data_IF_583549951254
#
_entry.id   IF_583549951254
#
_cell.length_a   1.000
_cell.length_b   1.000
_cell.length_c   1.000
_cell.angle_alpha   90.00
_cell.angle_beta   90.00
_cell.angle_gamma   90.00
#
_symmetry.space_group_name_H-M   'P 1'
#
loop_
_entity.id
_entity.type
_entity.pdbx_description
1 polymer ?
#
# COMPACT_ATOMS: atom_id res chain seq x y z
N UNK A 1 12.77 -30.54 -2.48
CA UNK A 1 11.89 -29.83 -3.18
C UNK A 1 10.89 -29.53 -2.09
N UNK A 2 10.72 -28.09 -2.15
CA UNK A 2 9.88 -27.45 -0.91
C UNK A 2 9.05 -26.45 -1.82
N UNK A 3 7.84 -27.12 -1.62
CA UNK A 3 6.55 -26.28 -2.53
C UNK A 3 6.55 -24.59 -1.55
N UNK A 4 7.15 -23.52 -1.78
CA UNK A 4 6.86 -22.52 -1.90
C UNK A 4 5.19 -22.38 -1.23
N UNK A 5 5.28 -22.22 -0.56
CA UNK A 5 3.84 -22.11 -0.31
C UNK A 5 3.19 -20.30 -0.34
N UNK A 6 2.62 -20.36 -1.31
CA UNK A 6 1.83 -18.94 -1.61
C UNK A 6 1.35 -18.34 -0.84
N UNK A 7 2.28 -16.61 -0.29
CA UNK A 7 1.77 -15.87 0.71
C UNK A 7 -0.11 -15.90 0.34
N UNK A 8 -0.89 -16.01 1.22
CA UNK A 8 -2.06 -15.35 1.26
C UNK A 8 -2.25 -13.80 1.21
N UNK A 9 -3.47 -13.59 -0.16
CA UNK A 9 -3.39 -12.86 -0.34
C UNK A 9 -5.22 -11.98 -0.59
N UNK A 10 -5.17 -11.21 -0.22
CA UNK A 10 -6.24 -10.23 -0.43
C UNK A 10 -6.57 -9.15 -0.40
N UNK A 11 -7.44 -8.70 -1.90
CA UNK A 11 -7.59 -7.72 -2.62
C UNK A 11 -8.96 -7.06 -2.27
N UNK A 12 -9.24 -5.79 -2.08
CA UNK A 12 -10.04 -4.84 -2.13
C UNK A 12 -9.99 -3.37 -2.13
N UNK A 13 -10.92 -2.80 -2.33
CA UNK A 13 -11.05 -0.64 -2.65
C UNK A 13 -11.36 -0.41 -1.29
N UNK A 14 -10.36 0.39 -1.01
CA UNK A 14 -10.46 1.34 0.27
C UNK A 14 -10.84 2.93 -0.17
N UNK A 15 -11.15 3.95 0.71
CA UNK A 15 -10.88 5.18 0.92
C UNK A 15 -10.43 5.27 1.90
N UNK A 16 -9.61 6.60 1.95
CA UNK A 16 -8.81 7.69 3.34
C UNK A 16 -9.37 8.91 3.20
N UNK A 17 -10.02 9.63 3.86
CA UNK A 17 -10.65 10.56 4.19
C UNK A 17 -9.46 11.12 4.45
N UNK A 18 -8.38 11.82 3.86
CA UNK A 18 -7.08 12.67 4.98
C UNK A 18 -7.37 13.82 4.68
N UNK A 19 -6.81 14.32 6.16
CA UNK A 19 -7.12 16.07 7.01
C UNK A 19 -6.84 16.61 5.73
N UNK A 20 -5.69 16.79 4.97
CA UNK A 20 -4.94 17.68 4.09
C UNK A 20 -5.54 17.56 2.86
N UNK A 21 -5.29 16.39 2.29
CA UNK A 21 -5.16 15.89 0.88
C UNK A 21 -6.49 15.38 0.46
N UNK A 22 -7.44 16.06 1.31
CA UNK A 22 -8.93 15.14 1.06
C UNK A 22 -9.33 13.55 0.63
N UNK A 23 -10.25 13.48 0.07
CA UNK A 23 -10.49 12.01 -0.64
C UNK A 23 -9.60 11.02 -1.39
N UNK A 24 -9.33 10.11 -0.75
CA UNK A 24 -8.18 9.71 -1.43
C UNK A 24 -8.44 7.78 -1.90
N UNK A 25 -9.12 7.33 -2.67
CA UNK A 25 -9.43 6.08 -3.21
C UNK A 25 -8.38 5.20 -3.63
N UNK A 26 -8.48 4.08 -2.67
CA UNK A 26 -6.99 2.97 -3.41
C UNK A 26 -7.86 1.53 -3.12
N UNK A 27 -7.10 1.14 -4.51
CA UNK A 27 -6.94 -0.58 -4.30
C UNK A 27 -5.65 -1.09 -3.20
N UNK A 28 -6.27 -1.83 -2.73
CA UNK A 28 -5.94 -2.89 -1.42
C UNK A 28 -5.12 -4.08 -1.48
N UNK A 29 -4.01 -4.01 -1.36
CA UNK A 29 -3.52 -5.88 -1.33
C UNK A 29 -2.78 -5.82 0.02
N UNK A 30 -3.25 -7.49 0.81
CA UNK A 30 -2.81 -7.66 1.50
C UNK A 30 -2.15 -8.54 1.60
N UNK A 31 -0.73 -8.84 1.78
CA UNK A 31 -0.16 -10.20 1.59
C UNK A 31 0.83 -10.84 3.02
N UNK A 32 0.23 -11.86 3.37
CA UNK A 32 1.05 -12.48 4.42
C UNK A 32 1.87 -13.47 4.61
N UNK A 33 3.31 -13.36 5.47
CA UNK A 33 4.15 -13.88 5.35
C UNK A 33 4.43 -14.74 5.18
N UNK A 34 5.27 -15.42 4.22
CA UNK A 34 5.09 -17.03 4.31
C UNK A 34 5.99 -17.82 5.42
N UNK A 35 7.07 -16.90 6.26
CA UNK A 35 8.27 -17.14 6.56
C UNK A 35 7.99 -16.88 8.18
N UNK A 36 7.02 -15.71 7.98
CA UNK A 36 6.79 -14.95 9.45
C UNK A 36 5.01 -14.72 9.20
N UNK A 37 4.04 -15.47 9.63
CA UNK A 37 2.85 -15.60 9.49
C UNK A 37 1.84 -14.26 10.35
N UNK A 38 2.87 -13.83 11.11
CA UNK A 38 2.37 -12.81 12.02
C UNK A 38 2.77 -11.29 11.20
N UNK A 39 3.53 -11.58 10.33
CA UNK A 39 3.93 -10.49 9.77
C UNK A 39 2.85 -10.16 8.26
N UNK A 40 2.64 -8.87 8.19
CA UNK A 40 1.72 -8.49 6.78
C UNK A 40 2.50 -7.19 6.42
N UNK A 41 2.49 -7.27 5.11
CA UNK A 41 2.79 -6.35 4.11
C UNK A 41 1.07 -5.84 3.32
N UNK A 42 0.71 -4.50 3.58
CA UNK A 42 -0.09 -3.86 2.72
C UNK A 42 0.70 -3.10 1.56
N UNK A 43 -0.37 -2.92 0.39
CA UNK A 43 0.25 -2.29 -0.82
C UNK A 43 -0.91 -1.81 -1.38
N UNK A 44 -1.04 -0.66 -1.43
CA UNK A 44 -2.19 0.61 -1.10
C UNK A 44 -1.71 1.27 -2.57
N UNK A 45 -2.70 1.23 -3.90
CA UNK A 45 -2.05 1.51 -5.17
C UNK A 45 -3.47 2.89 -5.49
N UNK A 46 -2.94 3.79 -6.41
CA UNK A 46 -4.37 4.19 -7.21
C UNK A 46 -4.15 4.31 -8.77
N UNK A 47 -5.28 4.33 -9.61
CA UNK A 47 -4.48 4.57 -10.91
C UNK A 47 -4.20 5.66 -10.94
N UNK A 48 -3.17 5.35 -12.41
CA UNK A 48 -2.46 6.16 -12.90
C UNK A 48 -3.13 7.83 -13.30
N UNK A 49 -2.87 8.73 -13.23
CA UNK A 49 -2.83 10.28 -13.88
C UNK A 49 -4.41 10.65 -13.28
N UNK A 50 -4.35 10.02 -11.57
CA UNK A 50 -5.92 10.22 -11.45
C UNK A 50 -5.78 11.46 -10.58
N UNK A 51 -6.81 12.09 -9.61
CA UNK A 51 -6.52 12.94 -8.30
C UNK A 51 -5.94 12.39 -7.30
N UNK A 52 -6.20 10.62 -6.93
CA UNK A 52 -5.67 10.00 -6.35
C UNK A 52 -4.30 9.91 -5.85
N UNK A 53 -3.64 9.76 -7.31
CA UNK A 53 -1.82 9.56 -7.70
C UNK A 53 -1.87 10.74 -7.64
N UNK A 54 -2.28 12.17 -7.57
CA UNK A 54 -1.48 12.96 -7.23
C UNK A 54 -1.35 13.69 -6.11
N UNK A 55 -2.60 13.04 -5.57
CA UNK A 55 -2.50 13.29 -3.65
C UNK A 55 -1.81 12.16 -2.40
N UNK A 56 -1.40 11.06 -3.69
CA UNK A 56 -0.51 10.14 -2.97
C UNK A 56 1.15 10.71 -3.38
N UNK A 57 1.19 12.00 -4.57
CA UNK A 57 2.74 12.25 -4.82
C UNK A 57 2.81 13.45 -3.42
N UNK A 58 1.60 14.74 -3.86
CA UNK A 58 1.63 15.10 -2.89
C UNK A 58 2.21 14.84 -1.18
N UNK A 59 1.69 14.20 -0.87
CA UNK A 59 2.14 13.41 0.79
C UNK A 59 3.03 12.95 1.14
N UNK A 60 3.81 11.79 -0.35
CA UNK A 60 4.93 11.44 -0.49
C UNK A 60 6.34 12.64 -0.38
N UNK A 61 5.76 14.10 -1.02
CA UNK A 61 6.73 15.15 -0.66
C UNK A 61 7.09 15.65 0.61
N UNK A 62 6.70 15.05 1.46
CA UNK A 62 6.53 15.39 2.95
C UNK A 62 7.52 13.86 3.39
N UNK A 63 7.48 13.01 3.00
CA UNK A 63 8.15 11.63 3.78
C UNK A 63 9.40 12.11 3.13
N UNK A 64 10.42 12.26 4.22
CA UNK A 64 12.03 12.19 4.40
C UNK A 64 12.08 10.95 3.79
N UNK A 65 13.00 10.72 2.40
CA UNK A 65 13.46 9.37 2.42
C UNK A 65 14.23 8.60 3.37
N UNK A 66 13.94 6.93 3.39
CA UNK A 66 14.65 6.60 4.81
C UNK A 66 15.80 6.72 4.38
N UNK A 67 16.29 6.85 5.66
CA UNK A 67 17.51 7.11 5.65
C UNK A 67 18.79 5.66 5.81
N UNK A 68 19.46 4.92 4.66
CA UNK A 68 19.88 3.67 4.73
C UNK A 68 20.73 4.01 5.75
N UNK A 69 20.74 3.04 7.01
CA UNK A 69 21.52 2.28 8.02
C UNK A 69 22.45 1.27 7.58
#
# INVERSE_FOLDING_TARGET
>A
MDRARRPAQISGATTFDHPIAGRIPLDGEFLTGTAEPEQQLMVLTSAPGSPAAEALRFLGSWAQPPQPT
#
